data_IF_360337284101
#
_entry.id   IF_360337284101
#
_cell.length_a   1.000
_cell.length_b   1.000
_cell.length_c   1.000
_cell.angle_alpha   90.00
_cell.angle_beta   90.00
_cell.angle_gamma   90.00
#
_symmetry.space_group_name_H-M   'P 1'
#
loop_
_entity.id
_entity.type
_entity.pdbx_description
1 polymer ?
#
# COMPACT_ATOMS: atom_id res chain seq x y z
N UNK A 1 15.25 4.60 25.97
CA UNK A 1 14.08 4.61 24.30
C UNK A 1 13.93 3.50 24.30
N UNK A 2 12.55 3.08 24.14
CA UNK A 2 11.87 2.23 24.21
C UNK A 2 11.90 1.62 22.45
N UNK A 3 12.74 0.42 22.31
CA UNK A 3 12.52 0.08 20.62
C UNK A 3 10.91 -0.16 20.26
N UNK A 4 10.35 0.07 19.68
CA UNK A 4 9.29 0.29 19.26
C UNK A 4 8.83 -1.11 18.83
N UNK A 5 8.35 -2.21 18.62
CA UNK A 5 7.87 -3.21 18.15
C UNK A 5 7.90 -3.36 16.75
N UNK A 6 8.56 -3.94 16.02
CA UNK A 6 8.37 -4.28 14.50
C UNK A 6 7.45 -4.96 14.07
N UNK A 7 5.94 -5.07 14.84
CA UNK A 7 5.04 -5.26 14.81
C UNK A 7 3.99 -4.83 13.79
N UNK A 8 4.30 -3.35 14.77
CA UNK A 8 3.32 -2.55 14.09
C UNK A 8 3.20 -1.52 12.79
N UNK A 9 3.93 -1.70 12.14
CA UNK A 9 3.93 -1.17 10.54
C UNK A 9 4.51 -2.09 9.71
N UNK A 10 4.48 -1.64 8.47
CA UNK A 10 4.81 -2.25 7.42
C UNK A 10 5.53 -1.13 6.22
N UNK A 11 6.30 -1.73 5.24
CA UNK A 11 7.11 -0.95 4.70
C UNK A 11 6.05 -0.39 2.88
N UNK A 12 5.84 0.66 2.53
CA UNK A 12 4.82 0.63 1.49
C UNK A 12 5.98 1.70 0.46
N UNK A 13 6.13 1.25 -0.97
CA UNK A 13 6.21 1.76 -1.71
C UNK A 13 5.19 2.04 -3.02
N UNK A 14 4.71 2.67 -3.26
CA UNK A 14 4.07 3.68 -4.46
C UNK A 14 4.97 3.70 -5.62
N UNK A 15 5.25 2.97 -7.03
CA UNK A 15 4.93 3.44 -7.94
C UNK A 15 3.85 4.06 -8.78
N UNK A 16 4.29 5.56 -9.40
CA UNK A 16 3.30 5.61 -10.00
C UNK A 16 3.44 6.93 -11.28
N UNK A 17 3.33 6.44 -12.58
CA UNK A 17 4.16 7.09 -13.83
C UNK A 17 3.87 8.77 -13.37
N UNK A 18 5.11 9.86 -14.04
CA UNK A 18 5.55 10.70 -13.48
C UNK A 18 4.44 11.72 -14.45
N UNK A 19 4.00 11.05 -15.47
CA UNK A 19 3.21 11.75 -16.70
C UNK A 19 1.41 11.93 -16.13
N UNK A 20 1.16 11.22 -14.70
CA UNK A 20 -0.06 11.45 -14.04
C UNK A 20 0.09 13.07 -13.00
N UNK A 21 1.31 13.51 -12.36
CA UNK A 21 1.20 14.58 -12.04
C UNK A 21 1.13 14.18 -10.68
N UNK A 22 1.12 13.29 -10.08
CA UNK A 22 0.72 12.70 -8.55
C UNK A 22 2.56 12.27 -7.68
N UNK A 23 3.12 12.54 -6.79
CA UNK A 23 4.13 12.03 -5.80
C UNK A 23 3.44 10.65 -5.43
N UNK A 24 4.64 9.89 -6.12
CA UNK A 24 4.56 7.96 -5.26
C UNK A 24 4.84 8.42 -3.72
N UNK A 25 4.46 7.09 -3.10
CA UNK A 25 4.76 7.43 -1.71
C UNK A 25 5.83 6.26 -1.13
N UNK A 26 6.99 6.37 -0.32
CA UNK A 26 7.69 5.88 0.09
C UNK A 26 7.97 6.24 1.82
N UNK A 27 7.64 4.80 2.76
CA UNK A 27 7.95 4.85 3.70
C UNK A 27 6.65 3.98 4.96
N UNK A 28 6.70 3.54 6.18
CA UNK A 28 5.80 2.86 7.16
C UNK A 28 4.73 3.64 7.20
N UNK A 29 3.83 2.57 7.28
CA UNK A 29 2.54 2.38 7.12
C UNK A 29 1.77 1.28 8.02
N UNK A 30 0.83 1.96 9.13
CA UNK A 30 -0.32 0.83 9.64
C UNK A 30 -1.03 -0.36 8.90
N UNK A 31 -1.67 0.32 7.60
CA UNK A 31 -1.99 -0.93 6.78
C UNK A 31 -2.07 -0.36 5.44
N UNK A 32 -2.66 -0.71 4.70
CA UNK A 32 -3.24 -0.68 3.43
C UNK A 32 -4.53 -1.41 2.92
N UNK A 33 -5.45 -0.18 2.32
CA UNK A 33 -6.66 -0.66 1.73
C UNK A 33 -6.50 -1.08 0.38
N UNK A 34 -7.14 -1.49 -0.44
CA UNK A 34 -7.53 -1.64 -1.62
C UNK A 34 -8.58 -2.47 -2.35
N UNK A 35 -8.98 -2.75 -3.58
CA UNK A 35 -9.73 -3.21 -4.16
C UNK A 35 -9.64 -4.13 -5.06
N UNK A 36 -9.49 -5.87 -4.97
CA UNK A 36 -9.33 -6.23 -6.23
C UNK A 36 -10.59 -7.53 -6.67
N UNK A 37 -10.44 -7.95 -7.64
CA UNK A 37 -11.41 -8.94 -8.51
C UNK A 37 -12.27 -9.44 -7.56
N UNK A 38 -12.21 -10.38 -6.51
CA UNK A 38 -12.98 -10.86 -5.26
C UNK A 38 -13.71 -9.64 -4.21
N UNK A 39 -13.50 -8.91 -3.92
CA UNK A 39 -13.71 -7.04 -3.32
C UNK A 39 -11.80 -6.39 -2.47
N UNK A 40 -13.12 -6.12 -1.88
CA UNK A 40 -12.40 -4.85 -0.90
C UNK A 40 -11.30 -6.02 0.27
N UNK A 41 -10.22 -5.66 0.59
CA UNK A 41 -9.19 -6.21 1.62
C UNK A 41 -8.07 -5.44 1.74
N UNK A 42 -7.62 -5.46 3.43
CA UNK A 42 -6.56 -4.91 3.78
C UNK A 42 -5.44 -5.61 4.21
N UNK A 43 -4.08 -4.87 3.95
CA UNK A 43 -3.00 -5.74 3.98
C UNK A 43 -2.46 -5.05 5.10
N UNK A 44 -2.14 -5.93 6.26
CA UNK A 44 -1.37 -5.56 8.08
C UNK A 44 -0.09 -5.91 7.57
N UNK A 45 0.57 -5.56 9.11
CA UNK A 45 1.93 -5.44 9.50
C UNK A 45 1.87 -7.18 9.17
N UNK A 46 3.05 -8.06 9.10
CA UNK A 46 3.31 -9.55 8.86
C UNK A 46 2.01 -10.15 8.09
N UNK A 47 1.53 -10.09 7.00
CA UNK A 47 0.77 -10.48 5.91
C UNK A 47 1.38 -11.35 5.32
N UNK A 48 1.41 -12.42 4.77
CA UNK A 48 1.66 -13.55 3.88
C UNK A 48 1.93 -12.58 2.83
N UNK A 49 2.76 -13.35 1.95
CA UNK A 49 2.99 -13.15 0.50
C UNK A 49 2.03 -13.47 -0.14
N UNK A 50 1.91 -11.86 -0.92
CA UNK A 50 0.81 -12.01 -1.56
C UNK A 50 0.86 -11.12 -3.08
N UNK A 51 0.45 -11.35 -4.56
CA UNK A 51 0.31 -10.14 -5.80
C UNK A 51 -1.48 -10.66 -6.18
N UNK A 52 -1.45 -9.48 -6.68
CA UNK A 52 -3.21 -9.09 -7.26
C UNK A 52 -2.85 -8.16 -7.82
N UNK A 53 -4.04 -8.37 -8.98
CA UNK A 53 -4.36 -6.62 -9.37
C UNK A 53 -5.29 -6.22 -8.55
N UNK A 54 -5.15 -5.06 -8.61
CA UNK A 54 -6.29 -3.38 -7.36
C UNK A 54 -6.50 -2.70 -8.84
N UNK A 55 -7.79 -2.28 -8.58
CA UNK A 55 -8.56 -1.24 -9.08
C UNK A 55 -9.11 0.10 -7.97
N UNK A 56 -9.25 0.60 -9.15
CA UNK A 56 -10.06 2.23 -8.16
C UNK A 56 -9.12 2.81 -7.55
N UNK A 57 -9.17 2.14 -6.38
CA UNK A 57 -8.42 3.44 -4.94
C UNK A 57 -8.24 2.58 -4.16
N UNK A 58 -6.67 3.25 -3.96
CA UNK A 58 -5.54 2.41 -2.81
C UNK A 58 -5.22 3.44 -1.62
N UNK A 59 -5.74 3.14 -0.43
CA UNK A 59 -5.78 4.05 0.91
C UNK A 59 -4.19 3.67 1.78
N UNK A 60 -3.77 4.18 1.75
CA UNK A 60 -2.44 3.85 3.00
C UNK A 60 -2.98 4.57 4.35
N UNK A 61 -2.60 3.87 5.32
CA UNK A 61 -3.52 4.52 6.72
C UNK A 61 -1.76 4.79 7.59
N UNK A 62 -1.53 5.52 7.22
CA UNK A 62 -0.37 6.24 8.14
C UNK A 62 0.12 5.80 9.43
N UNK A 63 1.00 6.02 10.11
CA UNK A 63 1.47 5.28 11.66
C UNK A 63 0.69 6.58 12.61
N UNK A 64 0.14 8.18 11.91
CA UNK A 64 -0.74 8.83 12.50
C UNK A 64 -1.60 9.04 12.40
N UNK A 65 -2.63 7.93 11.88
CA UNK A 65 -4.18 7.63 11.68
C UNK A 65 -4.67 8.79 10.71
N UNK A 66 -3.88 9.04 10.10
CA UNK A 66 -4.32 10.30 8.70
C UNK A 66 -4.38 9.13 7.14
N UNK A 67 -5.12 9.48 6.40
CA UNK A 67 -5.22 8.52 5.19
C UNK A 67 -4.47 9.61 3.58
N UNK A 68 -3.55 8.35 3.07
CA UNK A 68 -2.94 9.16 1.80
C UNK A 68 -4.28 8.20 0.55
N UNK A 69 -4.68 8.94 -0.31
CA UNK A 69 -5.60 8.27 -0.79
C UNK A 69 -5.07 8.20 -2.59
N UNK A 70 -4.79 7.38 -3.29
CA UNK A 70 -4.85 7.26 -4.68
C UNK A 70 -5.86 6.58 -5.69
N UNK A 71 -6.38 7.33 -6.46
CA UNK A 71 -7.25 7.38 -7.71
C UNK A 71 -6.60 6.67 -8.54
N UNK A 72 -6.78 5.38 -9.22
CA UNK A 72 -6.38 5.03 -10.62
C UNK A 72 -7.34 3.99 -11.13
N UNK A 73 -7.15 3.60 -12.44
CA UNK A 73 -7.79 2.34 -12.97
C UNK A 73 -7.47 0.96 -12.71
N UNK A 74 -6.45 1.32 -12.63
CA UNK A 74 -5.57 -0.16 -12.33
C UNK A 74 -4.60 -0.65 -11.99
N UNK A 75 -3.87 -1.12 -11.22
CA UNK A 75 -2.29 -1.35 -10.98
C UNK A 75 -2.11 -2.92 -10.29
N UNK A 76 -0.98 -3.15 -9.80
CA UNK A 76 -0.66 -4.33 -9.78
C UNK A 76 0.06 -3.95 -7.89
N UNK A 77 -0.10 -4.84 -6.94
CA UNK A 77 0.30 -5.07 -5.69
C UNK A 77 0.95 -6.33 -5.64
N UNK A 78 2.26 -5.62 -4.68
CA UNK A 78 2.95 -6.99 -4.26
C UNK A 78 3.65 -6.96 -2.84
N UNK A 79 2.88 -8.11 -2.14
CA UNK A 79 3.61 -8.02 -0.48
C UNK A 79 5.03 -8.87 -0.56
N UNK A 80 5.97 -8.78 0.17
CA UNK A 80 7.03 -9.54 0.39
C UNK A 80 7.54 -9.45 1.42
N UNK A 81 8.24 -10.12 2.84
CA UNK A 81 8.76 -9.75 3.65
C UNK A 81 8.32 -8.42 4.46
N UNK A 82 6.94 -7.68 4.51
CA UNK A 82 6.29 -6.41 5.29
C UNK A 82 6.75 -5.74 4.51
N UNK A 83 7.53 -5.76 2.64
CA UNK A 83 7.06 -4.57 2.11
C UNK A 83 6.41 -4.56 0.97
N UNK A 84 5.27 -3.70 0.68
CA UNK A 84 4.50 -3.65 0.12
C UNK A 84 4.60 -2.65 -1.16
N UNK A 85 4.66 -3.00 -2.32
CA UNK A 85 4.96 -2.58 -3.29
C UNK A 85 3.66 -2.62 -4.45
N UNK A 86 3.58 -1.33 -4.87
CA UNK A 86 1.98 -0.84 -5.84
C UNK A 86 2.66 -0.44 -6.61
N UNK A 87 1.94 -0.66 -7.84
CA UNK A 87 2.48 0.29 -9.18
C UNK A 87 1.33 0.24 -9.83
N UNK A 88 0.54 1.65 -9.82
CA UNK A 88 -0.05 2.26 -10.59
C UNK A 88 -0.48 2.77 -12.05
N UNK A 89 -1.36 2.53 -12.70
CA UNK A 89 -1.58 3.00 -14.36
C UNK A 89 -0.75 1.90 -14.87
N UNK A 90 -0.66 0.75 -14.78
CA UNK A 90 -0.33 0.14 -15.41
C UNK A 90 -1.48 -0.20 -16.98
#
# INVERSE_FOLDING_TARGET
MKRKSLKEELFVAVFWSPFVGKVGYRGAAAAITSDNKIGKFDILPEHTNFITLIFDKLVIHTLEKKKIEYEFKRGVLEVSDNLVKIFLGL
#
